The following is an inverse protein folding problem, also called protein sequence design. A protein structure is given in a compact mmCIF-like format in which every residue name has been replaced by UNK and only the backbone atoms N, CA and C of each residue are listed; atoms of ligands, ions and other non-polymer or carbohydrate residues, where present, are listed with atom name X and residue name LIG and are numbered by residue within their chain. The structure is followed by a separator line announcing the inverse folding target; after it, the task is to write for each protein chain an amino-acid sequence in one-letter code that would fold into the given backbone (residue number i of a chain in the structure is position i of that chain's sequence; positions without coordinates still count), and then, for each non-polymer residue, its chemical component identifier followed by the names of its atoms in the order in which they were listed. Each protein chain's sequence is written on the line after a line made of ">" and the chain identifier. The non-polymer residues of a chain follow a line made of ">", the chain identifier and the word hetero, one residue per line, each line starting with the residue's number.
data_IF_154602825287
#
_entry.id   IF_154602825287
#
_cell.length_a   1.000
_cell.length_b   1.000
_cell.length_c   1.000
_cell.angle_alpha   90.00
_cell.angle_beta   90.00
_cell.angle_gamma   90.00
#
_symmetry.space_group_name_H-M   'P 1'
#
loop_
_entity.id
_entity.type
_entity.pdbx_description
1 polymer ?
#
# COMPACT_ATOMS: atom_id res chain seq x y z
N UNK A 1 -28.34 -29.43 3.44
CA UNK A 1 -27.01 -29.36 4.16
C UNK A 1 -28.25 -28.39 5.56
N UNK A 2 -27.98 -29.58 6.39
CA UNK A 2 -29.27 -28.28 7.46
C UNK A 2 -28.94 -26.69 8.24
N UNK A 3 -29.83 -26.31 8.13
CA UNK A 3 -29.88 -25.32 8.91
C UNK A 3 -29.42 -25.52 10.23
N UNK A 4 -28.36 -24.70 10.43
CA UNK A 4 -27.47 -24.46 11.57
C UNK A 4 -28.34 -23.30 12.43
N UNK A 5 -28.45 -23.49 13.73
CA UNK A 5 -29.50 -22.83 14.49
C UNK A 5 -28.28 -22.23 15.32
N UNK A 6 -27.72 -21.11 14.41
CA UNK A 6 -26.69 -19.98 15.33
C UNK A 6 -27.45 -18.84 16.07
N UNK A 7 -27.36 -18.37 17.33
CA UNK A 7 -27.39 -17.57 17.47
C UNK A 7 -25.74 -16.68 17.77
N UNK A 8 -25.98 -15.49 16.92
CA UNK A 8 -24.93 -14.60 16.40
C UNK A 8 -25.08 -13.27 17.51
N UNK A 9 -24.66 -13.14 18.62
CA UNK A 9 -24.61 -12.08 19.24
C UNK A 9 -23.75 -10.65 18.72
N UNK A 10 -24.24 -9.84 18.35
CA UNK A 10 -23.09 -7.99 18.42
C UNK A 10 -23.44 -7.13 19.05
N UNK A 11 -22.68 -7.15 20.80
CA UNK A 11 -22.99 -6.08 21.17
C UNK A 11 -22.35 -6.54 22.74
N UNK A 12 -22.61 -5.31 23.71
CA UNK A 12 -22.45 -5.89 25.13
C UNK A 12 -23.99 -6.11 25.48
N UNK A 13 -23.99 -7.35 26.50
CA UNK A 13 -25.02 -7.70 27.77
C UNK A 13 -25.27 -8.73 28.01
N UNK A 14 -26.57 -8.97 28.28
CA UNK A 14 -26.90 -9.93 29.09
C UNK A 14 -28.20 -10.53 28.27
N UNK A 15 -28.05 -11.75 27.95
CA UNK A 15 -29.30 -12.93 27.04
C UNK A 15 -29.31 -13.80 28.39
N UNK A 16 -30.79 -13.69 28.51
CA UNK A 16 -31.79 -14.47 29.38
C UNK A 16 -32.27 -15.74 28.36
N UNK A 17 -32.56 -16.43 28.91
CA UNK A 17 -32.97 -18.27 27.77
C UNK A 17 -33.44 -18.57 28.67
N UNK A 18 -35.14 -18.28 28.70
CA UNK A 18 -35.87 -19.07 29.57
C UNK A 18 -35.68 -20.60 29.33
N UNK A 19 -35.66 -21.29 28.12
CA UNK A 19 -35.82 -22.00 27.88
C UNK A 19 -34.71 -22.70 26.43
N UNK A 20 -33.88 -23.52 26.75
CA UNK A 20 -33.12 -24.10 25.56
C UNK A 20 -33.44 -25.71 25.55
N UNK A 21 -33.72 -25.66 24.29
CA UNK A 21 -34.80 -27.31 23.77
C UNK A 21 -33.52 -27.94 22.55
N UNK A 22 -33.17 -29.29 22.98
CA UNK A 22 -32.41 -29.32 21.94
C UNK A 22 -33.25 -30.47 21.23
N UNK A 23 -33.56 -30.39 19.75
CA UNK A 23 -34.03 -31.01 18.88
C UNK A 23 -33.43 -32.48 18.87
N UNK A 24 -33.84 -33.86 18.86
CA UNK A 24 -33.19 -34.95 18.03
C UNK A 24 -31.74 -35.03 19.07
N UNK A 25 -31.29 -36.16 18.94
CA UNK A 25 -29.78 -36.78 19.36
C UNK A 25 -29.52 -36.47 18.52
N UNK A 26 -28.41 -35.41 18.49
CA UNK A 26 -27.77 -34.91 16.97
C UNK A 26 -26.37 -36.18 17.35
N UNK A 27 -26.47 -37.00 16.80
CA UNK A 27 -25.81 -38.29 16.73
C UNK A 27 -24.15 -37.21 15.90
N UNK A 28 -23.40 -38.14 16.01
CA UNK A 28 -21.50 -37.51 15.79
C UNK A 28 -20.80 -36.53 14.28
N UNK A 29 -22.00 -36.48 13.51
CA UNK A 29 -22.37 -35.22 12.49
C UNK A 29 -23.40 -34.62 11.99
N UNK A 30 -24.05 -34.11 13.76
CA UNK A 30 -24.97 -32.94 13.59
C UNK A 30 -24.77 -31.76 13.77
N UNK A 31 -25.39 -30.79 12.96
CA UNK A 31 -25.10 -29.39 13.86
C UNK A 31 -25.23 -29.10 15.01
N UNK A 32 -23.91 -28.96 16.18
CA UNK A 32 -24.29 -28.19 17.00
C UNK A 32 -24.86 -27.10 17.30
N UNK A 33 -25.95 -26.58 17.93
CA UNK A 33 -26.34 -25.65 18.64
C UNK A 33 -25.18 -24.40 18.79
N UNK A 34 -24.67 -23.27 18.36
CA UNK A 34 -23.85 -22.84 18.50
C UNK A 34 -24.21 -21.14 18.91
N UNK A 35 -23.74 -20.54 19.96
CA UNK A 35 -23.39 -19.14 20.42
C UNK A 35 -22.31 -18.54 19.91
N UNK A 36 -22.24 -17.32 19.35
CA UNK A 36 -21.30 -17.14 18.81
C UNK A 36 -20.87 -15.04 18.70
N UNK A 37 -20.22 -14.77 19.55
CA UNK A 37 -19.66 -13.56 19.30
C UNK A 37 -19.04 -13.00 18.40
N UNK A 38 -19.47 -12.14 17.52
CA UNK A 38 -19.05 -11.13 16.32
C UNK A 38 -18.71 -9.57 17.46
N UNK A 39 -17.83 -8.83 16.60
CA UNK A 39 -17.15 -7.66 16.47
C UNK A 39 -18.62 -6.98 16.13
N UNK A 40 -18.95 -5.55 16.71
CA UNK A 40 -20.22 -5.02 16.15
C UNK A 40 -19.85 -4.39 14.65
N UNK A 41 -18.63 -3.74 14.72
CA UNK A 41 -18.66 -3.45 13.22
C UNK A 41 -18.94 -4.82 12.10
N UNK A 42 -19.49 -4.72 11.55
CA UNK A 42 -19.78 -5.86 10.79
C UNK A 42 -19.11 -6.08 9.39
N UNK A 43 -18.09 -4.86 9.06
CA UNK A 43 -17.33 -4.08 7.67
C UNK A 43 -16.07 -5.28 8.05
N UNK A 44 -15.37 -6.07 7.18
CA UNK A 44 -14.02 -6.62 6.92
C UNK A 44 -13.12 -5.30 7.35
N UNK A 45 -11.94 -5.73 8.43
CA UNK A 45 -10.72 -4.92 8.35
C UNK A 45 -10.49 -4.33 6.72
N UNK A 46 -10.32 -3.06 6.66
CA UNK A 46 -10.05 -2.06 5.50
C UNK A 46 -8.80 -2.05 5.75
N UNK A 47 -8.09 -3.16 4.22
CA UNK A 47 -6.99 -2.33 4.20
C UNK A 47 -6.50 -1.09 3.98
N UNK A 48 -5.17 -0.92 4.12
CA UNK A 48 -4.47 0.46 3.79
C UNK A 48 -4.72 0.68 2.30
N UNK A 49 -4.88 1.82 2.35
CA UNK A 49 -4.78 2.30 0.74
C UNK A 49 -3.18 2.10 0.21
N UNK A 50 -2.86 1.67 -0.99
CA UNK A 50 -1.48 1.98 -1.50
C UNK A 50 -1.13 3.40 -1.98
N UNK A 51 0.00 3.68 -1.56
CA UNK A 51 0.39 5.22 -1.74
C UNK A 51 0.77 5.10 -3.35
N UNK A 52 0.72 6.52 -3.90
CA UNK A 52 0.54 6.27 -5.14
C UNK A 52 1.66 6.87 -5.74
N UNK A 53 2.43 6.42 -6.92
CA UNK A 53 3.94 6.65 -7.83
C UNK A 53 3.85 8.00 -7.77
N UNK A 54 5.00 8.25 -7.92
CA UNK A 54 5.98 9.69 -8.30
C UNK A 54 5.63 9.85 -9.71
N UNK A 55 5.14 10.81 -10.38
CA UNK A 55 5.33 11.41 -11.36
C UNK A 55 6.51 11.38 -12.04
N UNK A 56 6.79 10.73 -13.64
CA UNK A 56 8.21 11.20 -14.22
C UNK A 56 8.38 12.17 -14.97
N UNK A 57 9.70 13.10 -14.53
CA UNK A 57 9.93 14.12 -14.63
C UNK A 57 9.76 14.49 -16.36
N UNK A 58 9.63 16.09 -16.35
CA UNK A 58 9.49 16.32 -17.99
C UNK A 58 10.36 16.23 -18.85
N UNK A 59 10.56 15.90 -19.39
CA UNK A 59 11.90 15.71 -20.86
C UNK A 59 12.11 17.30 -20.71
N UNK A 60 13.54 16.84 -21.10
CA UNK A 60 14.28 18.54 -21.83
C UNK A 60 13.73 18.55 -22.81
N UNK A 61 13.64 19.91 -23.88
CA UNK A 61 13.33 20.04 -24.86
C UNK A 61 14.53 20.26 -25.44
N UNK A 62 14.72 19.77 -26.89
CA UNK A 62 15.72 19.98 -28.17
C UNK A 62 16.25 21.26 -28.06
N UNK A 63 17.54 21.71 -27.99
CA UNK A 63 18.00 23.11 -28.64
C UNK A 63 17.53 23.36 -30.04
N UNK A 64 17.77 24.36 -30.26
CA UNK A 64 17.23 25.29 -31.95
C UNK A 64 19.10 25.49 -32.63
N UNK A 65 19.25 24.58 -33.58
CA UNK A 65 19.73 24.74 -34.81
C UNK A 65 20.02 26.07 -35.15
N UNK A 66 21.72 26.33 -35.18
CA UNK A 66 21.93 27.39 -36.26
C UNK A 66 21.37 27.19 -37.63
N UNK A 67 20.57 28.87 -38.21
CA UNK A 67 21.25 28.20 -40.04
C UNK A 67 22.02 29.64 -40.74
N UNK A 68 22.28 29.56 -42.23
CA UNK A 68 22.11 30.63 -42.25
C UNK A 68 21.54 31.96 -42.83
N UNK A 69 21.38 32.87 -42.70
CA UNK A 69 20.55 33.77 -42.80
C UNK A 69 20.06 34.28 -44.26
N UNK A 70 19.42 34.27 -44.59
CA UNK A 70 18.40 34.10 -46.14
C UNK A 70 19.02 35.44 -47.06
N UNK A 71 19.45 36.68 -46.15
CA UNK A 71 19.69 37.45 -46.94
C UNK A 71 21.19 37.50 -47.87
N UNK A 72 21.49 36.44 -47.00
CA UNK A 72 23.47 36.54 -47.36
C UNK A 72 23.92 35.16 -47.05
N UNK A 73 23.63 33.93 -47.80
CA UNK A 73 24.60 33.02 -46.93
C UNK A 73 25.86 32.89 -46.48
N UNK A 74 26.54 34.30 -46.52
CA UNK A 74 27.73 33.99 -45.37
C UNK A 74 27.33 34.54 -44.20
N UNK A 75 26.19 34.99 -43.56
CA UNK A 75 26.03 35.39 -42.41
C UNK A 75 25.06 34.44 -41.32
N UNK A 76 25.78 33.50 -40.20
CA UNK A 76 25.03 32.50 -39.73
C UNK A 76 24.14 33.42 -38.51
N UNK A 77 23.21 33.11 -38.16
CA UNK A 77 21.85 33.15 -37.28
C UNK A 77 22.98 33.11 -36.02
N UNK A 78 22.80 33.20 -35.06
CA UNK A 78 23.10 33.54 -33.54
C UNK A 78 23.29 31.63 -33.24
N UNK A 79 24.20 31.61 -32.20
CA UNK A 79 24.55 30.37 -31.69
C UNK A 79 23.60 29.10 -31.27
N UNK A 80 23.59 27.82 -32.02
CA UNK A 80 22.65 27.19 -31.50
C UNK A 80 22.30 27.12 -30.14
N UNK A 81 21.23 27.13 -29.45
CA UNK A 81 20.74 27.26 -28.34
C UNK A 81 20.74 25.40 -27.44
N UNK A 82 21.30 25.52 -26.31
CA UNK A 82 21.82 24.35 -25.59
C UNK A 82 20.10 23.88 -25.73
N UNK A 83 20.37 22.44 -24.91
CA UNK A 83 19.08 21.39 -24.50
C UNK A 83 18.71 21.68 -23.78
N UNK A 84 17.58 21.79 -23.23
CA UNK A 84 16.89 21.80 -21.68
C UNK A 84 17.19 20.59 -20.92
N UNK A 85 17.16 20.88 -19.72
CA UNK A 85 17.01 20.16 -18.44
C UNK A 85 16.21 19.34 -18.78
N UNK A 86 16.21 17.87 -18.03
CA UNK A 86 14.56 17.28 -17.74
C UNK A 86 14.43 17.83 -16.28
N UNK A 87 13.36 17.21 -15.85
CA UNK A 87 12.38 17.56 -14.91
C UNK A 87 13.00 16.32 -14.03
N UNK A 88 12.78 16.72 -12.57
CA UNK A 88 13.20 15.65 -11.66
C UNK A 88 11.69 14.79 -11.61
N UNK A 89 12.10 13.58 -11.65
CA UNK A 89 10.98 12.63 -11.22
C UNK A 89 10.74 12.67 -9.23
N UNK A 90 9.17 13.04 -9.24
CA UNK A 90 8.79 13.02 -7.84
C UNK A 90 8.39 12.06 -6.78
N UNK A 91 8.12 12.10 -5.71
CA UNK A 91 8.84 11.24 -4.89
C UNK A 91 7.36 10.61 -4.57
N UNK A 92 7.67 9.00 -4.27
CA UNK A 92 6.32 8.35 -4.31
C UNK A 92 5.35 8.64 -3.09
N UNK A 93 4.22 8.18 -3.02
CA UNK A 93 3.54 8.78 -1.62
C UNK A 93 3.73 7.18 -0.31
N UNK A 94 3.67 7.78 0.51
CA UNK A 94 3.16 6.36 2.21
C UNK A 94 1.82 5.78 1.61
N UNK A 95 2.32 4.44 1.50
CA UNK A 95 0.81 3.17 2.10
C UNK A 95 0.34 3.54 3.20
N UNK A 96 -0.99 3.32 3.46
CA UNK A 96 -2.07 3.59 4.41
C UNK A 96 -1.65 2.74 5.54
N UNK A 97 -2.04 3.04 6.87
CA UNK A 97 -1.77 1.88 7.63
C UNK A 97 -3.58 0.90 7.22
N UNK A 98 -3.53 -0.60 7.76
CA UNK A 98 -4.66 -1.07 7.82
C UNK A 98 -5.62 -0.87 8.92
N UNK A 99 -6.45 -1.14 8.63
CA UNK A 99 -7.40 -0.72 10.21
C UNK A 99 -7.28 -1.93 11.17
N UNK A 100 -7.05 -1.57 12.48
CA UNK A 100 -7.43 -2.77 13.70
C UNK A 100 -8.75 -3.56 13.32
N UNK A 101 -8.50 -4.68 13.63
CA UNK A 101 -9.74 -5.81 13.76
C UNK A 101 -10.79 -5.55 14.69
N UNK A 102 -11.86 -5.81 14.96
CA UNK A 102 -13.39 -5.53 15.61
C UNK A 102 -12.78 -6.71 16.61
N UNK A 103 -12.85 -6.06 17.98
CA UNK A 103 -13.07 -6.91 19.17
C UNK A 103 -14.16 -7.41 19.63
N UNK A 104 -14.40 -8.50 20.10
CA UNK A 104 -15.48 -9.10 20.07
C UNK A 104 -16.20 -8.41 21.87
N UNK A 105 -17.43 -8.72 22.07
CA UNK A 105 -17.66 -7.29 23.33
C UNK A 105 -18.00 -9.03 24.41
N UNK A 106 -17.68 -8.50 25.65
CA UNK A 106 -18.60 -9.23 27.22
C UNK A 106 -20.05 -9.58 26.97
N UNK A 107 -20.04 -10.91 27.25
CA UNK A 107 -21.17 -11.66 27.16
C UNK A 107 -21.48 -12.34 27.83
N UNK A 108 -22.16 -12.28 29.21
CA UNK A 108 -23.19 -12.65 30.41
C UNK A 108 -24.33 -13.71 29.47
N UNK A 109 -24.46 -15.14 29.76
CA UNK A 109 -25.82 -15.79 28.81
C UNK A 109 -26.18 -16.05 30.27
N UNK A 110 -27.47 -16.17 30.66
CA UNK A 110 -28.52 -17.46 31.75
C UNK A 110 -29.23 -18.07 31.01
N UNK A 111 -28.99 -19.16 31.24
CA UNK A 111 -30.07 -20.24 30.85
C UNK A 111 -30.71 -20.94 31.92
N UNK A 112 -32.15 -20.37 31.68
CA UNK A 112 -32.91 -20.69 33.02
C UNK A 112 -33.50 -22.35 32.98
N UNK A 113 -33.57 -23.02 31.71
CA UNK A 113 -34.29 -24.50 31.74
C UNK A 113 -34.00 -25.11 30.59
N UNK A 114 -33.38 -26.51 30.43
CA UNK A 114 -32.23 -27.25 29.54
C UNK A 114 -32.86 -28.32 29.23
N UNK A 115 -34.19 -28.77 28.35
CA UNK A 115 -34.88 -29.93 27.35
C UNK A 115 -34.02 -30.57 26.48
N UNK A 116 -33.98 -31.97 26.88
CA UNK A 116 -32.88 -33.00 26.09
C UNK A 116 -32.11 -32.38 25.73
N UNK A 117 -31.12 -32.07 27.36
CA UNK A 117 -29.74 -31.51 27.10
C UNK A 117 -28.16 -32.74 26.13
N UNK A 118 -28.18 -31.74 25.10
CA UNK A 118 -26.89 -32.09 24.27
C UNK A 118 -25.89 -31.24 24.37
N UNK A 119 -25.12 -31.26 23.29
CA UNK A 119 -23.73 -30.20 23.13
C UNK A 119 -23.75 -28.68 22.77
N UNK A 120 -23.73 -27.66 23.35
CA UNK A 120 -23.63 -26.28 23.12
C UNK A 120 -22.38 -25.93 22.64
N UNK A 121 -21.82 -25.81 22.07
CA UNK A 121 -20.93 -24.59 21.41
C UNK A 121 -20.79 -23.09 21.48
N UNK A 122 -19.90 -22.77 22.54
CA UNK A 122 -19.43 -21.57 22.38
C UNK A 122 -17.95 -20.15 21.95
N UNK A 123 -18.46 -19.94 20.68
CA UNK A 123 -17.15 -19.46 19.81
C UNK A 123 -16.93 -17.92 20.29
N UNK A 124 -16.06 -17.41 20.69
CA UNK A 124 -15.58 -15.69 20.39
C UNK A 124 -14.45 -15.87 19.45
N UNK A 125 -15.06 -15.13 18.37
CA UNK A 125 -14.71 -14.30 17.01
C UNK A 125 -14.30 -13.27 16.91
N UNK A 126 -12.76 -12.49 17.30
CA UNK A 126 -12.15 -11.32 17.23
C UNK A 126 -12.36 -11.04 15.80
N UNK A 127 -12.11 -10.23 14.77
CA UNK A 127 -11.44 -9.83 14.06
C UNK A 127 -10.02 -9.78 13.66
N UNK A 128 -9.43 -10.49 12.27
CA UNK A 128 -8.29 -9.87 12.01
C UNK A 128 -8.18 -8.59 11.55
N UNK A 129 -6.86 -7.80 11.65
CA UNK A 129 -6.62 -6.61 11.14
C UNK A 129 -6.36 -6.44 10.04
N UNK A 130 -6.73 -5.22 9.31
CA UNK A 130 -5.99 -5.38 8.15
C UNK A 130 -4.69 -5.29 7.04
N UNK A 131 -4.59 -5.36 6.40
CA UNK A 131 -2.92 -5.35 6.00
C UNK A 131 -2.73 -3.81 5.38
N UNK A 132 -1.55 -3.29 5.85
CA UNK A 132 -1.33 -1.91 5.19
C UNK A 132 -0.85 -2.07 4.00
N UNK A 133 -1.20 -0.78 3.34
CA UNK A 133 -0.93 -0.42 1.70
C UNK A 133 0.60 -0.23 1.84
N UNK A 134 0.71 -0.81 0.10
CA UNK A 134 2.07 -0.43 -0.25
C UNK A 134 2.47 1.16 -0.49
N UNK A 135 3.60 1.29 -0.34
CA UNK A 135 4.55 2.70 -0.85
C UNK A 135 4.67 3.10 -2.02
N UNK A 136 4.57 4.11 -2.36
CA UNK A 136 4.72 4.50 -3.64
C UNK A 136 6.18 4.37 -4.02
N UNK A 137 6.75 3.96 -5.41
CA UNK A 137 7.87 4.49 -5.67
C UNK A 137 8.19 5.50 -6.43
N UNK A 138 9.02 5.96 -6.72
CA UNK A 138 9.75 7.24 -7.25
C UNK A 138 9.36 7.12 -8.44
N UNK A 139 9.15 8.59 -9.27
CA UNK A 139 9.13 8.79 -10.10
C UNK A 139 10.20 8.58 -10.89
N UNK A 140 10.51 8.35 -12.49
CA UNK A 140 11.89 8.40 -13.07
C UNK A 140 12.16 10.19 -13.28
N UNK A 141 13.42 10.33 -13.29
CA UNK A 141 13.63 11.83 -14.26
C UNK A 141 13.70 11.98 -15.41
N UNK A 142 13.28 12.89 -16.23
CA UNK A 142 13.07 13.20 -17.30
C UNK A 142 14.70 13.38 -17.98
N UNK A 143 14.96 12.76 -19.40
CA UNK A 143 16.43 12.77 -20.07
C UNK A 143 16.24 15.04 -20.36
N UNK A 144 17.52 14.98 -20.53
CA UNK A 144 17.88 16.48 -20.76
C UNK A 144 17.79 16.26 -22.76
N UNK A 145 17.35 16.94 -22.98
CA UNK A 145 17.18 17.47 -24.20
C UNK A 145 18.98 17.68 -25.23
N UNK A 146 18.75 17.31 -26.09
CA UNK A 146 19.48 17.51 -27.38
C UNK A 146 20.10 18.90 -27.62
N UNK A 147 21.42 19.30 -27.66
CA UNK A 147 22.27 20.42 -28.01
C UNK A 147 21.34 20.86 -29.48
N UNK A 148 21.44 22.04 -29.54
CA UNK A 148 20.86 22.61 -30.88
C UNK A 148 22.79 22.37 -31.46
N UNK A 149 22.10 21.86 -33.02
CA UNK A 149 23.74 21.53 -34.69
C UNK A 149 23.97 23.33 -34.95
N UNK A 150 25.54 23.39 -34.83
CA UNK A 150 26.12 24.23 -34.98
C UNK A 150 26.14 24.51 -36.87
N UNK A 151 26.49 25.71 -37.59
CA UNK A 151 26.13 25.71 -39.31
C UNK A 151 27.63 26.53 -39.37
N UNK A 152 28.15 26.42 -40.27
CA UNK A 152 28.88 27.19 -41.17
C UNK A 152 28.82 27.67 -42.11
N UNK A 153 28.59 28.86 -42.18
CA UNK A 153 28.45 29.98 -43.34
C UNK A 153 29.49 30.94 -44.29
N UNK A 154 29.79 31.15 -45.22
CA UNK A 154 31.20 31.68 -45.68
C UNK A 154 31.74 32.38 -44.97
N UNK A 155 31.27 33.09 -44.49
CA UNK A 155 32.09 34.15 -43.43
C UNK A 155 31.59 34.33 -41.94
N UNK A 156 30.92 33.15 -41.61
CA UNK A 156 30.92 32.96 -40.00
C UNK A 156 30.67 32.11 -39.54
N UNK A 157 30.47 31.67 -39.06
CA UNK A 157 30.50 30.13 -38.13
C UNK A 157 29.37 30.43 -37.16
N UNK A 158 28.72 29.66 -36.71
CA UNK A 158 27.98 29.47 -35.43
C UNK A 158 28.41 28.20 -34.25
N UNK A 159 27.80 28.21 -33.09
CA UNK A 159 28.75 27.47 -32.03
C UNK A 159 27.74 26.56 -31.74
N UNK A 160 27.95 25.00 -31.36
CA UNK A 160 26.91 23.80 -31.38
C UNK A 160 26.52 24.06 -29.73
N UNK A 161 24.89 23.80 -29.38
CA UNK A 161 24.74 24.21 -28.34
C UNK A 161 25.00 22.84 -27.42
N UNK A 162 25.20 23.39 -25.77
CA UNK A 162 24.73 21.88 -25.21
C UNK A 162 24.12 21.20 -24.78
N UNK A 163 24.14 20.12 -24.64
CA UNK A 163 23.03 18.78 -24.29
C UNK A 163 22.70 19.05 -22.86
N UNK A 164 21.04 19.23 -22.46
CA UNK A 164 20.67 19.19 -21.12
C UNK A 164 20.85 18.50 -20.57
N UNK A 165 21.18 18.81 -19.16
CA UNK A 165 21.16 17.00 -18.27
C UNK A 165 19.77 16.97 -17.86
N UNK A 166 20.36 15.36 -17.47
CA UNK A 166 18.92 14.72 -17.21
C UNK A 166 18.44 15.23 -15.97
N UNK A 167 17.41 14.82 -15.52
CA UNK A 167 16.54 15.34 -13.99
C UNK A 167 16.54 13.83 -13.16
N UNK A 168 16.89 14.24 -11.97
CA UNK A 168 16.92 13.18 -11.05
C UNK A 168 15.80 12.18 -10.98
N UNK A 169 15.88 10.93 -10.32
CA UNK A 169 14.69 10.26 -9.97
C UNK A 169 14.48 10.29 -8.87
N UNK A 170 13.14 10.19 -8.47
CA UNK A 170 12.39 10.31 -7.27
C UNK A 170 13.09 9.60 -6.17
N UNK A 171 12.46 9.79 -4.75
CA UNK A 171 12.32 8.32 -3.97
C UNK A 171 11.09 7.68 -3.65
N UNK A 172 11.90 6.33 -3.10
CA UNK A 172 10.57 5.34 -2.43
C UNK A 172 9.67 6.07 -1.30
N UNK A 173 8.75 5.54 -0.97
CA UNK A 173 7.55 5.90 -0.05
C UNK A 173 7.62 4.69 0.96
N UNK A 174 7.47 5.27 2.20
CA UNK A 174 7.50 3.61 3.15
C UNK A 174 6.12 3.18 2.65
N UNK A 175 6.00 1.64 3.32
CA UNK A 175 4.38 1.08 3.09
C UNK A 175 3.64 1.60 4.53
N UNK A 176 2.65 1.29 4.47
CA UNK A 176 1.70 1.37 6.13
C UNK A 176 2.03 0.06 6.60
N UNK A 177 1.78 0.31 8.22
CA UNK A 177 1.07 -0.79 8.84
C UNK A 177 0.39 -1.18 8.90
N UNK A 178 0.18 -2.68 9.09
CA UNK A 178 -0.57 -3.74 9.41
C UNK A 178 -1.33 -3.46 10.39
N UNK A 179 -2.81 -3.70 10.66
CA UNK A 179 -3.59 -3.21 11.58
C UNK A 179 -3.87 -4.82 12.90
N UNK A 180 -3.70 -3.97 13.82
CA UNK A 180 -3.79 -5.47 15.18
C UNK A 180 -4.84 -6.35 14.56
N UNK A 181 -4.86 -7.38 15.15
CA UNK A 181 -6.02 -8.57 15.30
C UNK A 181 -6.52 -8.05 16.48
N UNK A 182 -8.13 -8.08 16.93
CA UNK A 182 -8.99 -8.19 17.54
C UNK A 182 -9.01 -8.61 19.37
N UNK A 183 -8.83 -8.25 19.82
CA UNK A 183 -9.11 -9.28 21.30
C UNK A 183 -10.52 -9.84 21.14
N UNK A 184 -10.53 -11.12 21.96
CA UNK A 184 -11.75 -11.42 22.21
C UNK A 184 -12.27 -11.10 23.60
N UNK A 185 -13.48 -11.95 24.23
CA UNK A 185 -14.03 -11.16 25.13
C UNK A 185 -14.26 -12.07 26.40
N UNK A 186 -14.65 -11.56 27.81
CA UNK A 186 -15.25 -12.53 28.16
C UNK A 186 -16.78 -13.30 28.35
N UNK A 187 -17.06 -14.36 28.19
CA UNK A 187 -18.25 -14.90 28.45
C UNK A 187 -18.18 -15.81 29.17
N UNK A 188 -19.41 -15.54 29.94
CA UNK A 188 -19.95 -15.98 31.13
C UNK A 188 -21.44 -16.89 30.93
N UNK A 189 -21.20 -18.27 31.09
CA UNK A 189 -22.70 -19.15 30.61
C UNK A 189 -22.94 -19.54 32.19
N UNK A 190 -24.10 -18.92 32.88
CA UNK A 190 -24.47 -19.90 33.60
C UNK A 190 -25.96 -20.84 33.33
N UNK A 191 -25.74 -22.02 34.06
CA UNK A 191 -26.70 -22.72 33.39
C UNK A 191 -27.19 -23.69 34.97
N UNK A 192 -28.42 -24.14 34.44
CA UNK A 192 -28.64 -25.01 35.73
C UNK A 192 -27.98 -26.28 36.61
N UNK A 193 -28.27 -26.45 38.08
CA UNK A 193 -26.80 -27.34 38.75
C UNK A 193 -27.74 -29.03 37.55
N UNK A 194 -28.42 -28.98 37.19
CA UNK A 194 -28.77 -30.41 36.72
C UNK A 194 -28.86 -30.65 35.28
N UNK A 195 -28.63 -29.67 34.80
CA UNK A 195 -28.33 -29.59 33.07
C UNK A 195 -27.20 -30.84 32.98
N UNK A 196 -27.54 -32.08 32.29
CA UNK A 196 -26.39 -33.01 31.88
C UNK A 196 -25.69 -32.48 30.30
N UNK A 197 -25.89 -31.30 30.12
CA UNK A 197 -25.55 -30.41 28.99
C UNK A 197 -23.87 -30.36 28.92
N UNK A 198 -23.56 -30.83 27.83
CA UNK A 198 -21.83 -30.57 27.43
C UNK A 198 -22.13 -29.21 26.43
N UNK A 199 -20.78 -28.95 27.36
CA UNK A 199 -20.22 -27.64 26.49
C UNK A 199 -18.85 -27.82 25.36
N UNK A 200 -18.74 -27.15 24.39
CA UNK A 200 -17.63 -27.20 23.87
C UNK A 200 -17.47 -25.71 23.69
N UNK A 201 -15.99 -24.94 23.68
CA UNK A 201 -15.41 -23.87 23.96
C UNK A 201 -14.48 -23.69 22.76
N UNK A 202 -14.44 -22.17 22.40
CA UNK A 202 -13.46 -21.82 21.73
C UNK A 202 -13.23 -20.21 21.40
N UNK A 203 -11.84 -19.43 22.34
CA UNK A 203 -11.94 -18.46 21.70
C UNK A 203 -10.51 -18.50 20.87
N UNK A 204 -10.75 -17.56 19.63
CA UNK A 204 -9.82 -17.57 18.72
C UNK A 204 -9.02 -16.24 18.65
N UNK A 205 -8.05 -16.56 18.54
CA UNK A 205 -7.32 -15.33 18.36
C UNK A 205 -7.18 -14.76 17.19
N UNK A 206 -7.56 -13.52 16.42
CA UNK A 206 -7.52 -12.53 15.71
C UNK A 206 -6.06 -12.68 15.48
N UNK A 207 -5.43 -12.71 14.01
CA UNK A 207 -4.04 -12.56 13.21
C UNK A 207 -4.23 -10.86 13.28
N UNK A 208 -2.65 -9.90 13.46
CA UNK A 208 -2.66 -8.58 12.91
C UNK A 208 -2.73 -9.19 11.16
N UNK A 209 -2.52 -7.78 10.53
CA UNK A 209 -2.78 -7.69 9.11
C UNK A 209 -0.77 -7.25 9.03
N UNK A 210 -0.54 -8.32 7.79
CA UNK A 210 0.87 -8.02 6.76
C UNK A 210 1.15 -6.24 7.22
N UNK A 211 2.09 -5.92 7.20
CA UNK A 211 2.50 -4.08 6.50
C UNK A 211 3.20 -4.55 5.53
N UNK A 212 2.86 -3.13 4.74
CA UNK A 212 2.80 -3.16 3.37
C UNK A 212 4.39 -2.75 2.89
N UNK A 213 5.36 -3.31 1.78
CA UNK A 213 6.23 -2.87 1.47
C UNK A 213 6.20 -1.54 0.82
N UNK A 214 8.00 -1.10 1.13
CA UNK A 214 7.99 0.04 0.77
C UNK A 214 8.31 0.15 -0.73
N UNK A 215 8.04 1.39 -1.38
CA UNK A 215 8.50 1.52 -2.93
C UNK A 215 9.66 1.85 -3.24
N UNK A 216 10.06 1.35 -4.70
CA UNK A 216 11.09 1.34 -4.87
C UNK A 216 12.08 2.90 -5.42
N UNK A 217 13.28 3.45 -5.65
CA UNK A 217 13.45 4.74 -5.59
C UNK A 217 13.57 4.49 -7.68
N UNK A 218 12.89 5.76 -8.14
CA UNK A 218 13.03 6.54 -9.46
C UNK A 218 14.34 6.19 -10.09
N UNK A 219 14.69 6.06 -11.22
CA UNK A 219 15.57 6.04 -11.87
C UNK A 219 15.79 7.73 -12.61
N UNK A 220 17.19 8.14 -12.14
CA UNK A 220 17.67 9.52 -13.43
C UNK A 220 17.99 9.59 -14.68
N UNK A 221 17.23 10.73 -14.88
CA UNK A 221 16.71 10.55 -16.71
C UNK A 221 18.87 10.89 -17.17
N UNK A 222 18.42 10.39 -18.82
CA UNK A 222 20.06 10.75 -19.20
C UNK A 222 20.38 12.18 -19.62
N UNK A 223 21.50 12.54 -19.79
CA UNK A 223 22.01 13.98 -20.28
C UNK A 223 21.54 13.75 -21.44
N UNK A 224 21.05 15.09 -22.40
CA UNK A 224 20.78 14.96 -23.50
C UNK A 224 22.43 14.89 -24.29
N UNK A 225 22.87 14.50 -25.27
CA UNK A 225 24.36 14.95 -26.26
C UNK A 225 24.01 16.32 -26.95
N UNK A 226 25.26 16.82 -26.94
CA UNK A 226 25.89 17.74 -27.53
C UNK A 226 25.11 17.81 -29.17
N UNK A 227 25.22 19.23 -29.65
CA UNK A 227 24.69 19.59 -30.79
C UNK A 227 25.71 19.02 -31.73
N UNK A 228 26.82 18.35 -31.55
CA UNK A 228 27.75 18.26 -32.81
C UNK A 228 28.70 18.68 -33.18
N UNK A 229 29.63 18.02 -33.92
CA UNK A 229 30.40 19.31 -34.78
C UNK A 229 30.17 19.57 -35.94
N UNK A 230 30.26 20.49 -36.36
CA UNK A 230 29.99 21.23 -37.95
C UNK A 230 31.45 20.63 -38.56
N UNK A 231 30.84 20.45 -39.70
CA UNK A 231 31.83 19.52 -40.64
C UNK A 231 32.81 20.60 -40.70
N UNK A 232 32.87 21.46 -40.51
CA UNK A 232 34.10 22.92 -40.68
C UNK A 232 34.32 23.34 -39.57
N UNK A 233 34.02 22.82 -38.37
CA UNK A 233 34.40 23.51 -37.48
C UNK A 233 36.08 23.53 -37.08
N UNK A 234 36.89 24.55 -36.96
CA UNK A 234 38.75 24.78 -36.42
C UNK A 234 38.84 23.83 -35.84
N UNK A 235 40.12 22.71 -35.80
CA UNK A 235 40.32 21.80 -34.76
C UNK A 235 40.43 22.77 -32.95
N UNK A 236 40.20 23.70 -32.97
CA UNK A 236 40.52 24.66 -31.67
C UNK A 236 39.13 24.65 -31.13
N UNK A 237 37.75 24.73 -31.96
CA UNK A 237 36.73 24.93 -31.92
C UNK A 237 36.04 23.56 -31.57
N UNK A 238 36.42 22.45 -31.76
CA UNK A 238 36.44 20.84 -31.49
C UNK A 238 36.25 20.93 -29.54
N UNK A 239 34.39 20.82 -29.32
CA UNK A 239 34.72 20.57 -27.93
C UNK A 239 34.27 22.05 -26.99
N UNK A 240 33.66 22.79 -28.25
CA UNK A 240 33.02 23.80 -27.41
C UNK A 240 31.64 23.46 -26.62
N UNK A 241 31.06 22.58 -27.28
CA UNK A 241 29.56 22.01 -26.53
C UNK A 241 30.34 20.66 -25.81
N UNK A 242 29.49 20.62 -24.55
CA UNK A 242 29.47 19.63 -23.98
C UNK A 242 28.04 18.85 -23.59
N UNK A 243 28.20 17.42 -23.74
CA UNK A 243 26.93 16.43 -23.39
C UNK A 243 26.38 16.88 -21.99
N UNK A 244 25.12 16.44 -22.01
CA UNK A 244 24.65 16.62 -20.42
C UNK A 244 24.77 15.58 -19.63
N UNK A 245 24.94 16.42 -18.37
CA UNK A 245 24.99 15.01 -17.29
C UNK A 245 24.07 14.26 -16.86
N UNK A 246 24.06 12.75 -16.80
CA UNK A 246 23.02 11.94 -15.97
C UNK A 246 22.41 12.11 -15.15
N UNK A 247 20.99 12.50 -14.44
CA UNK A 247 20.46 12.91 -12.96
C UNK A 247 20.78 11.60 -12.43
N UNK A 248 20.80 11.87 -11.34
CA UNK A 248 21.05 11.04 -9.91
C UNK A 248 20.32 9.60 -9.83
N UNK A 249 19.91 8.82 -9.70
CA UNK A 249 19.34 7.90 -9.29
C UNK A 249 18.80 7.95 -8.16
N UNK A 250 17.29 8.13 -7.73
CA UNK A 250 16.92 8.53 -6.07
C UNK A 250 17.29 7.30 -5.14
N UNK A 251 17.66 7.95 -3.90
CA UNK A 251 18.38 7.14 -2.93
C UNK A 251 17.93 6.68 -1.65
N UNK A 252 16.41 6.77 -1.48
CA UNK A 252 16.16 5.90 -0.10
C UNK A 252 15.01 5.32 -0.81
N UNK A 253 15.24 3.94 -0.92
CA UNK A 253 14.08 3.39 -0.47
C UNK A 253 12.85 3.57 0.07
N UNK A 254 11.87 3.03 0.07
CA UNK A 254 10.60 3.02 1.26
C UNK A 254 10.68 1.82 2.20
N UNK A 255 10.86 1.80 3.29
CA UNK A 255 10.75 0.92 4.17
C UNK A 255 9.01 0.18 4.02
N UNK A 256 9.72 -1.21 4.42
CA UNK A 256 8.32 -2.08 4.91
C UNK A 256 7.67 -1.11 6.11
N UNK A 257 6.26 -1.34 6.09
CA UNK A 257 5.55 -0.96 7.39
C UNK A 257 5.69 -2.31 8.19
N UNK A 258 5.17 -2.09 9.74
CA UNK A 258 5.39 -3.33 10.44
C UNK A 258 4.24 -4.01 10.08
N UNK A 259 4.31 -5.35 10.87
CA UNK A 259 2.83 -6.72 10.77
C UNK A 259 2.92 -5.91 11.94
N UNK A 260 1.33 -5.97 11.47
CA UNK A 260 -0.56 -5.91 13.19
C UNK A 260 0.40 -6.93 14.19
N UNK A 261 0.38 -6.31 15.41
CA UNK A 261 0.30 -7.32 16.39
C UNK A 261 -1.09 -8.50 16.24
N UNK A 262 -0.63 -9.79 17.07
CA UNK A 262 -2.34 -10.00 17.25
C UNK A 262 -2.77 -10.20 17.81
N UNK A 263 -4.72 -10.30 18.31
CA UNK A 263 -5.26 -10.26 19.38
C UNK A 263 -4.91 -10.98 20.51
N UNK A 264 -5.51 -10.63 21.06
CA UNK A 264 -5.55 -11.41 22.98
C UNK A 264 -6.97 -12.36 22.91
N UNK A 265 -6.60 -13.54 23.02
CA UNK A 265 -7.49 -14.57 23.41
C UNK A 265 -8.97 -14.15 24.57
N UNK A 266 -9.88 -14.25 24.42
CA UNK A 266 -10.73 -14.19 25.33
C UNK A 266 -10.82 -15.11 26.53
N UNK A 267 -11.92 -15.33 27.32
CA UNK A 267 -12.14 -16.02 28.26
C UNK A 267 -13.91 -16.62 28.31
N UNK A 268 -13.95 -17.90 28.65
CA UNK A 268 -15.81 -18.52 28.35
C UNK A 268 -15.14 -18.66 30.31
N UNK A 269 -16.18 -18.82 30.57
CA UNK A 269 -16.59 -19.41 32.18
C UNK A 269 -17.86 -20.01 32.16
N UNK A 270 -18.05 -21.00 32.86
CA UNK A 270 -19.15 -21.53 33.17
C UNK A 270 -19.72 -21.61 34.49
N UNK A 271 -20.82 -21.28 34.58
CA UNK A 271 -21.46 -21.33 35.88
C UNK A 271 -22.79 -22.17 36.02
N UNK A 272 -22.77 -23.29 37.12
CA UNK A 272 -23.82 -24.01 37.25
C UNK A 272 -24.84 -23.29 38.80
N UNK A 273 -26.16 -23.21 38.53
CA UNK A 273 -26.81 -22.23 39.77
C UNK A 273 -28.25 -22.98 40.06
#
# INVERSE_FOLDING_TARGET
>A
MGNSDTISCTGYGKIEIDELIFKESQSAGGNMPTIMTLPTKSNAPQNGEDGRNGEVGLQGRPGTDSECLPWNDEIASPDAAGGGTGGNGEIGTKGHDGADGGNTHDLSIKINKITNPGTLAIIDQPRAGGNGGRGGSGGAGGAGGNGGKPITCDLQHAYPGNGGNGGNGGNGSDGGNGGNGGNGCKIELTIPVNSSMKTWTRSNIAVGGPGGQGGTVGEGGSGGPEGGQGLDLLPEEKGLSISGKAGANGNIPGKAGQNGKPGIAGSITITTV
#
